data_IF_711396451401
#
_entry.id   IF_711396451401
#
_cell.length_a   1.000
_cell.length_b   1.000
_cell.length_c   1.000
_cell.angle_alpha   90.00
_cell.angle_beta   90.00
_cell.angle_gamma   90.00
#
_symmetry.space_group_name_H-M   'P 1'
#
loop_
_entity.id
_entity.type
_entity.pdbx_description
1 polymer ?
#
# COMPACT_ATOMS: atom_id res chain seq x y z
N UNK A 1 17.77 14.44 -2.31
CA UNK A 1 17.18 13.11 -2.72
C UNK A 1 18.40 12.27 -2.61
N UNK A 2 18.68 11.50 -2.43
CA UNK A 2 19.69 10.37 -1.86
C UNK A 2 19.46 9.10 -3.13
N UNK A 3 20.58 8.82 -3.90
CA UNK A 3 20.88 8.45 -5.25
C UNK A 3 20.76 6.55 -4.91
N UNK A 4 21.60 6.51 -3.68
CA UNK A 4 21.80 4.84 -3.30
C UNK A 4 19.48 4.45 -2.91
N UNK A 5 18.81 5.54 -2.72
CA UNK A 5 17.43 4.53 -2.84
C UNK A 5 16.50 5.10 -4.05
N UNK A 6 16.66 5.74 -4.73
CA UNK A 6 16.11 6.19 -5.90
C UNK A 6 16.43 4.68 -7.01
N UNK A 7 17.75 4.45 -7.29
CA UNK A 7 18.09 4.08 -8.39
C UNK A 7 17.25 2.82 -8.24
N UNK A 8 16.82 1.99 -9.06
CA UNK A 8 15.87 0.49 -9.52
C UNK A 8 14.60 0.65 -8.17
N UNK A 9 14.59 1.63 -7.86
CA UNK A 9 13.35 1.81 -6.66
C UNK A 9 11.81 0.51 -6.49
N UNK A 10 11.69 0.67 -7.91
CA UNK A 10 10.73 -0.23 -8.58
C UNK A 10 10.91 -1.99 -8.35
N UNK A 11 12.36 -2.33 -7.92
CA UNK A 11 12.11 -3.49 -7.40
C UNK A 11 11.80 -3.99 -6.38
N UNK A 12 11.80 -3.26 -5.73
CA UNK A 12 11.41 -3.43 -3.96
C UNK A 12 9.70 -2.48 -3.95
N UNK A 13 8.98 -2.35 -4.70
CA UNK A 13 7.43 -2.06 -4.50
C UNK A 13 6.51 -3.04 -4.41
N UNK A 14 5.62 -2.45 -3.82
CA UNK A 14 4.72 -3.55 -3.08
C UNK A 14 3.28 -3.25 -3.11
N UNK A 15 2.09 -4.01 -3.24
CA UNK A 15 0.72 -2.99 -3.16
C UNK A 15 0.80 -2.07 -1.51
N UNK A 16 0.79 -2.64 -0.81
CA UNK A 16 1.18 -1.85 0.84
C UNK A 16 2.26 -1.53 0.50
N UNK A 17 3.00 -0.59 0.42
CA UNK A 17 3.87 0.58 0.56
C UNK A 17 5.09 -0.45 1.99
N UNK A 18 5.61 -1.37 1.63
CA UNK A 18 6.35 -1.76 2.64
C UNK A 18 8.04 -1.66 3.15
N UNK A 19 8.06 -0.71 2.02
CA UNK A 19 9.59 0.00 1.86
C UNK A 19 9.32 1.52 1.72
N UNK A 20 9.37 2.31 2.32
CA UNK A 20 9.50 3.52 2.48
C UNK A 20 11.01 4.69 2.62
N UNK A 21 11.29 4.62 1.99
CA UNK A 21 13.13 4.79 2.23
C UNK A 21 13.37 6.15 3.38
N UNK A 22 12.43 7.24 3.17
CA UNK A 22 12.54 7.71 4.30
C UNK A 22 12.56 7.38 5.38
N UNK A 23 11.74 6.69 5.87
CA UNK A 23 11.96 5.82 7.64
C UNK A 23 13.96 5.35 7.93
N UNK A 24 14.70 5.26 6.63
CA UNK A 24 15.91 5.43 7.02
C UNK A 24 16.48 6.62 6.68
N UNK A 25 16.47 7.41 8.26
CA UNK A 25 16.88 8.77 8.05
C UNK A 25 18.61 9.34 7.96
N UNK A 26 19.22 8.23 8.18
CA UNK A 26 20.77 8.74 8.48
C UNK A 26 21.74 7.37 8.84
N UNK A 27 21.92 6.90 6.97
CA UNK A 27 22.66 6.03 6.87
C UNK A 27 23.67 5.80 6.97
N UNK A 28 24.40 5.03 8.13
CA UNK A 28 26.27 5.22 7.91
C UNK A 28 26.27 4.58 7.34
N UNK A 29 25.95 3.30 6.43
CA UNK A 29 26.84 2.68 5.15
C UNK A 29 25.57 1.84 5.44
N UNK A 30 25.44 0.78 3.90
CA UNK A 30 24.94 0.03 3.66
C UNK A 30 25.37 -0.18 2.27
N UNK A 31 24.87 -1.43 2.02
CA UNK A 31 25.31 -2.19 0.65
C UNK A 31 23.41 -2.60 -0.02
N UNK A 32 23.74 -2.00 -1.15
CA UNK A 32 22.30 -2.73 -2.28
C UNK A 32 22.70 -3.17 -3.77
N UNK A 33 22.03 -4.06 -3.82
CA UNK A 33 21.83 -4.95 -4.62
C UNK A 33 20.17 -5.48 -5.62
N UNK A 34 20.83 -5.11 -6.92
CA UNK A 34 19.50 -5.47 -7.56
C UNK A 34 19.85 -5.96 -9.07
N UNK A 35 18.70 -6.55 -9.44
CA UNK A 35 19.30 -7.85 -10.50
C UNK A 35 17.88 -8.12 -10.89
N UNK A 36 17.89 -8.75 -12.16
CA UNK A 36 17.31 -10.10 -13.12
C UNK A 36 18.01 -10.86 -13.63
N UNK A 37 17.26 -12.15 -13.70
CA UNK A 37 17.59 -12.68 -14.68
C UNK A 37 16.55 -13.77 -15.59
N UNK A 38 16.17 -13.89 -16.51
CA UNK A 38 14.72 -13.68 -17.26
C UNK A 38 14.07 -13.32 -16.83
N UNK A 39 12.90 -14.30 -16.55
CA UNK A 39 11.76 -13.83 -15.65
C UNK A 39 11.80 -13.17 -14.16
N UNK A 40 12.92 -13.81 -13.54
CA UNK A 40 13.00 -13.45 -11.90
C UNK A 40 13.89 -12.06 -12.18
N UNK A 41 13.25 -11.55 -10.87
CA UNK A 41 13.97 -10.01 -10.51
C UNK A 41 14.23 -9.95 -8.83
N UNK A 42 15.13 -9.48 -8.09
CA UNK A 42 15.75 -9.60 -6.78
C UNK A 42 16.34 -7.97 -6.09
N UNK A 43 15.67 -7.89 -5.15
CA UNK A 43 16.51 -6.33 -4.47
C UNK A 43 17.18 -6.79 -3.11
N UNK A 44 18.03 -6.65 -2.94
CA UNK A 44 18.51 -6.90 -1.19
C UNK A 44 19.31 -5.54 -0.87
N UNK A 45 18.79 -4.85 0.09
CA UNK A 45 19.40 -3.71 1.03
C UNK A 45 19.88 -4.28 2.38
N UNK A 46 20.93 -4.23 2.74
CA UNK A 46 21.35 -4.10 4.62
C UNK A 46 22.31 -2.78 4.88
N UNK A 47 21.42 -2.42 5.57
CA UNK A 47 21.75 -0.77 6.10
C UNK A 47 21.95 -0.83 7.90
N UNK A 48 22.35 0.35 8.00
CA UNK A 48 23.10 0.33 9.24
C UNK A 48 22.72 1.96 9.24
N UNK A 49 21.71 2.03 10.18
CA UNK A 49 21.12 3.49 10.48
C UNK A 49 21.14 4.18 11.56
N UNK A 50 21.84 5.39 11.64
CA UNK A 50 22.29 6.15 13.30
C UNK A 50 21.06 6.69 13.87
N UNK A 51 19.97 7.47 12.89
CA UNK A 51 19.29 8.12 13.00
C UNK A 51 18.24 7.61 14.49
N UNK A 52 17.86 6.53 14.67
CA UNK A 52 17.48 6.48 15.61
C UNK A 52 17.70 6.93 16.84
N UNK A 53 18.77 6.54 17.46
CA UNK A 53 20.27 6.74 18.29
C UNK A 53 20.49 8.55 18.55
N UNK A 54 20.23 8.99 17.52
CA UNK A 54 21.18 10.28 17.65
C UNK A 54 19.83 11.42 18.18
N UNK A 55 20.85 12.47 18.99
CA UNK A 55 20.34 13.63 19.42
C UNK A 55 19.41 13.23 20.83
N UNK A 56 19.34 11.68 21.54
CA UNK A 56 18.83 11.37 22.63
C UNK A 56 19.52 12.10 23.82
N UNK A 57 18.63 12.31 24.95
CA UNK A 57 18.92 11.96 25.94
C UNK A 57 20.12 11.36 26.59
N UNK A 58 20.69 11.18 27.12
CA UNK A 58 21.86 10.54 28.30
C UNK A 58 21.15 9.86 28.69
N UNK A 59 20.34 9.93 29.21
CA UNK A 59 19.80 8.73 29.75
C UNK A 59 18.39 7.80 29.21
N UNK A 60 17.83 7.99 27.86
CA UNK A 60 17.40 7.27 26.96
C UNK A 60 18.17 6.19 26.63
N UNK A 61 17.50 5.04 26.79
CA UNK A 61 18.28 3.72 26.52
C UNK A 61 18.50 3.60 24.96
N UNK A 62 18.35 4.20 24.72
CA UNK A 62 18.19 4.08 22.74
C UNK A 62 19.28 5.15 22.52
N UNK A 63 19.81 5.69 23.30
CA UNK A 63 20.94 6.81 23.02
C UNK A 63 22.53 6.06 22.13
N UNK A 64 22.16 6.98 21.17
CA UNK A 64 23.79 6.43 20.44
C UNK A 64 23.33 4.81 19.72
N UNK A 65 22.02 4.00 19.93
CA UNK A 65 21.64 2.83 19.17
C UNK A 65 21.92 3.25 17.95
N UNK A 66 21.90 1.94 17.11
CA UNK A 66 21.74 2.21 15.46
C UNK A 66 20.71 1.20 15.19
N UNK A 67 20.15 1.37 14.24
CA UNK A 67 18.98 0.43 13.55
C UNK A 67 19.94 -0.36 12.25
N UNK A 68 19.69 -1.72 12.44
CA UNK A 68 20.21 -2.72 11.65
C UNK A 68 19.05 -2.98 10.95
N UNK A 69 18.87 -2.79 9.61
CA UNK A 69 17.84 -2.90 8.33
C UNK A 69 18.56 -4.23 7.51
N UNK A 70 17.52 -5.29 6.91
CA UNK A 70 17.92 -5.96 6.45
C UNK A 70 16.78 -6.11 5.21
N UNK A 71 16.58 -6.23 4.06
CA UNK A 71 15.63 -5.82 3.00
C UNK A 71 15.75 -6.97 1.70
N UNK A 72 14.86 -7.80 1.48
CA UNK A 72 14.84 -8.62 0.50
C UNK A 72 13.34 -8.47 -0.10
N UNK A 73 13.26 -8.35 -1.61
CA UNK A 73 12.60 -8.77 -2.57
C UNK A 73 12.71 -9.57 -3.47
N UNK A 74 11.89 -10.92 -3.24
CA UNK A 74 11.94 -11.87 -4.66
C UNK A 74 10.72 -11.35 -5.54
N UNK A 75 10.67 -11.60 -7.13
CA UNK A 75 9.49 -11.65 -7.69
C UNK A 75 9.62 -12.48 -9.11
N UNK A 76 8.75 -12.60 -10.18
CA UNK A 76 8.84 -13.76 -11.35
C UNK A 76 7.46 -13.05 -12.33
N UNK A 77 8.24 -12.91 -13.26
CA UNK A 77 7.04 -12.36 -14.21
C UNK A 77 6.12 -13.46 -14.64
N UNK A 78 5.42 -13.41 -14.83
CA UNK A 78 4.40 -14.82 -15.44
C UNK A 78 3.94 -14.74 -16.49
N UNK A 79 3.74 -13.76 -16.98
CA UNK A 79 3.46 -12.40 -18.18
C UNK A 79 3.61 -11.58 -18.57
N UNK A 80 3.59 -10.14 -19.09
CA UNK A 80 4.45 -9.30 -19.49
C UNK A 80 3.81 -8.36 -18.48
N UNK A 81 2.38 -8.13 -18.03
CA UNK A 81 1.78 -7.94 -16.87
C UNK A 81 1.60 -8.21 -15.84
N UNK A 82 2.10 -10.07 -15.52
CA UNK A 82 1.35 -10.29 -14.35
C UNK A 82 2.58 -10.86 -13.67
N UNK A 83 2.61 -10.84 -12.64
CA UNK A 83 3.79 -10.82 -11.51
C UNK A 83 3.20 -11.56 -10.27
N UNK A 84 4.01 -12.15 -9.56
CA UNK A 84 4.14 -12.59 -8.34
C UNK A 84 5.71 -12.53 -7.83
N UNK A 85 5.43 -12.11 -6.30
CA UNK A 85 6.62 -11.68 -5.41
C UNK A 85 6.52 -12.45 -3.91
N UNK A 86 7.17 -11.83 -3.11
CA UNK A 86 7.42 -12.01 -2.27
C UNK A 86 8.59 -10.79 -1.58
N UNK A 87 7.68 -10.44 -0.20
CA UNK A 87 9.26 -9.08 0.32
C UNK A 87 9.56 -9.59 2.22
N UNK A 88 10.76 -9.63 2.02
CA UNK A 88 11.04 -9.53 3.66
C UNK A 88 11.97 -8.54 3.85
N UNK A 89 11.64 -7.90 4.86
CA UNK A 89 12.08 -6.92 5.95
C UNK A 89 12.74 -7.57 7.54
N UNK A 90 14.33 -7.09 7.87
CA UNK A 90 14.24 -7.28 9.20
C UNK A 90 14.69 -5.62 9.71
N UNK A 91 14.10 -5.26 10.94
CA UNK A 91 14.35 -3.96 11.13
C UNK A 91 14.77 -4.13 12.86
N UNK A 92 15.97 -4.22 13.56
CA UNK A 92 16.46 -4.49 14.78
C UNK A 92 17.48 -2.81 15.13
N UNK A 93 16.95 -2.82 16.71
CA UNK A 93 17.04 -1.75 17.25
C UNK A 93 16.77 -1.65 18.58
N UNK A 94 17.93 -1.50 19.65
CA UNK A 94 17.94 -1.88 20.73
C UNK A 94 18.03 -3.40 21.24
N UNK A 95 17.09 -3.85 22.02
CA UNK A 95 16.24 -5.21 22.09
C UNK A 95 15.37 -5.52 21.60
N UNK A 96 14.47 -4.76 20.54
CA UNK A 96 13.60 -5.28 19.56
C UNK A 96 13.77 -5.47 18.11
N UNK A 97 12.77 -5.70 18.00
CA UNK A 97 12.25 -6.00 16.14
C UNK A 97 11.29 -5.59 15.81
N UNK A 98 11.34 -4.96 14.20
CA UNK A 98 10.16 -5.13 13.69
C UNK A 98 10.68 -5.95 12.50
N UNK A 99 9.73 -7.17 12.40
CA UNK A 99 10.08 -8.04 11.20
C UNK A 99 8.88 -8.65 10.13
N UNK A 100 8.72 -8.44 8.87
CA UNK A 100 7.90 -8.64 8.19
C UNK A 100 7.89 -9.23 6.82
N UNK A 101 6.96 -9.85 6.90
CA UNK A 101 6.75 -11.11 5.48
C UNK A 101 5.78 -10.68 4.91
N UNK A 102 6.02 -10.80 3.21
CA UNK A 102 4.72 -10.38 2.31
C UNK A 102 4.74 -11.60 1.27
N UNK A 103 3.76 -11.71 0.72
CA UNK A 103 3.22 -12.48 -0.54
C UNK A 103 2.55 -11.57 -1.13
N UNK A 104 2.57 -11.45 -2.52
CA UNK A 104 2.11 -10.56 -3.36
C UNK A 104 1.80 -11.10 -5.07
N UNK A 105 0.98 -10.76 -5.54
CA UNK A 105 0.25 -11.30 -7.11
C UNK A 105 -0.36 -9.62 -7.65
N UNK A 106 0.61 -9.52 -8.92
CA UNK A 106 -0.15 -8.81 -10.17
C UNK A 106 -0.60 -9.19 -10.97
N UNK A 107 -2.16 -9.65 -11.70
CA UNK A 107 -2.76 -10.57 -12.32
C UNK A 107 -3.30 -9.80 -13.66
N UNK A 108 -2.77 -9.75 -14.57
CA UNK A 108 -3.70 -9.39 -16.09
C UNK A 108 -4.30 -10.21 -16.19
N UNK A 109 -5.62 -10.55 -16.51
CA UNK A 109 -6.54 -11.19 -15.79
C UNK A 109 -7.43 -11.00 -17.98
N UNK A 110 -7.30 -10.25 -18.81
CA UNK A 110 -7.82 -9.24 -19.95
C UNK A 110 -7.13 -8.32 -20.26
N UNK A 111 -7.70 -7.81 -21.35
CA UNK A 111 -7.34 -6.34 -21.99
C UNK A 111 -7.57 -5.43 -20.56
N UNK A 112 -8.58 -5.30 -19.59
CA UNK A 112 -9.65 -4.74 -19.10
C UNK A 112 -9.20 -5.04 -17.87
N UNK A 113 -9.32 -6.16 -17.38
CA UNK A 113 -9.08 -6.79 -15.72
C UNK A 113 -7.53 -6.67 -15.26
N UNK A 114 -7.26 -6.27 -14.08
CA UNK A 114 -6.19 -6.43 -13.06
C UNK A 114 -6.72 -6.37 -11.91
N UNK A 115 -6.42 -7.50 -11.69
CA UNK A 115 -6.10 -7.52 -9.96
C UNK A 115 -4.93 -7.37 -9.27
N UNK A 116 -4.72 -6.79 -8.10
CA UNK A 116 -3.67 -7.24 -7.32
C UNK A 116 -3.69 -7.52 -5.99
N UNK A 117 -3.34 -8.50 -5.44
CA UNK A 117 -3.52 -9.11 -3.84
C UNK A 117 -2.33 -9.18 -3.36
N UNK A 118 -2.19 -9.09 -2.14
CA UNK A 118 -1.25 -9.00 -0.99
C UNK A 118 -1.72 -9.50 0.24
N UNK A 119 -0.67 -10.07 1.30
CA UNK A 119 -0.83 -10.81 2.26
C UNK A 119 0.69 -10.34 3.11
N UNK A 120 0.31 -9.61 4.08
CA UNK A 120 1.57 -9.32 4.44
C UNK A 120 1.38 -9.58 5.96
N UNK A 121 2.22 -10.26 6.98
CA UNK A 121 2.42 -10.84 8.37
C UNK A 121 3.84 -10.10 8.77
N UNK A 122 3.21 -9.46 9.97
CA UNK A 122 4.36 -8.69 11.47
C UNK A 122 4.42 -9.25 12.48
N UNK A 123 5.90 -9.46 12.97
CA UNK A 123 6.31 -9.71 14.17
C UNK A 123 7.24 -8.52 14.79
N UNK A 124 6.62 -7.92 16.01
CA UNK A 124 6.76 -6.55 16.35
C UNK A 124 7.30 -6.82 17.93
N UNK A 125 8.82 -6.53 18.36
CA UNK A 125 9.24 -6.77 20.01
C UNK A 125 9.47 -5.31 19.84
N UNK A 126 8.90 -4.49 20.90
CA UNK A 126 9.10 -2.88 21.70
C UNK A 126 10.47 -2.44 21.65
N UNK A 127 10.99 -1.74 21.07
CA UNK A 127 12.40 -1.72 21.06
C UNK A 127 13.36 -1.65 22.68
N UNK A 128 11.93 -0.99 23.62
CA UNK A 128 12.74 -1.06 25.13
C UNK A 128 11.37 -1.63 25.78
N UNK A 129 11.76 -2.73 26.05
CA UNK A 129 10.79 -3.88 27.37
C UNK A 129 9.30 -4.25 26.13
N UNK A 130 9.15 -5.09 26.41
CA UNK A 130 7.55 -5.93 26.40
C UNK A 130 7.85 -6.79 25.41
N UNK A 131 6.64 -7.97 25.29
CA UNK A 131 6.62 -8.87 24.30
C UNK A 131 6.26 -8.51 22.75
N UNK A 132 6.86 -9.51 22.28
CA UNK A 132 6.53 -9.48 21.09
C UNK A 132 4.76 -9.80 20.79
N UNK A 133 5.14 -9.11 19.71
CA UNK A 133 3.46 -9.18 19.05
C UNK A 133 3.08 -9.03 17.90
N UNK A 134 2.61 -10.49 16.88
CA UNK A 134 2.05 -10.62 15.60
C UNK A 134 0.78 -9.72 15.12
N UNK A 135 1.10 -9.68 13.98
CA UNK A 135 -0.17 -8.67 13.06
C UNK A 135 -0.45 -9.54 11.28
N UNK A 136 -1.39 -8.91 11.26
CA UNK A 136 -1.17 -9.39 9.51
C UNK A 136 -1.97 -7.89 8.85
N UNK A 137 -1.81 -8.39 7.41
CA UNK A 137 -2.75 -7.34 6.78
C UNK A 137 -3.29 -8.17 5.06
N UNK A 138 -4.27 -8.39 5.04
CA UNK A 138 -4.86 -8.62 3.60
C UNK A 138 -5.27 -7.04 2.62
N UNK A 139 -4.76 -7.26 1.53
CA UNK A 139 -5.14 -6.19 0.22
C UNK A 139 -5.72 -7.12 -0.95
N UNK A 140 -6.72 -6.68 -1.34
CA UNK A 140 -7.26 -7.21 -2.70
C UNK A 140 -8.18 -6.10 -3.42
N UNK A 141 -7.37 -6.12 -4.34
CA UNK A 141 -7.89 -4.55 -5.32
C UNK A 141 -8.23 -5.48 -7.12
N UNK A 142 -9.38 -4.84 -7.39
CA UNK A 142 -9.92 -5.61 -8.72
C UNK A 142 -9.97 -4.50 -9.53
N UNK A 143 -9.46 -4.27 -10.41
CA UNK A 143 -9.73 -2.88 -11.41
C UNK A 143 -10.26 -3.40 -12.82
N UNK A 144 -11.09 -2.76 -13.42
CA UNK A 144 -11.38 -2.75 -14.70
C UNK A 144 -11.31 -1.39 -15.39
N UNK A 145 -10.66 -1.36 -16.33
CA UNK A 145 -10.80 -0.13 -17.54
C UNK A 145 -10.85 -0.33 -18.91
N UNK A 146 -12.22 0.62 -19.21
CA UNK A 146 -12.87 0.39 -20.87
C UNK A 146 -12.82 1.42 -20.91
N UNK A 147 -13.80 1.48 -21.78
CA UNK A 147 -14.36 2.93 -22.94
C UNK A 147 -15.17 2.72 -21.88
N UNK A 148 -16.38 2.05 -22.11
CA UNK A 148 -17.61 2.40 -21.81
C UNK A 148 -17.73 2.03 -19.71
N UNK A 149 -17.22 1.07 -19.66
CA UNK A 149 -17.13 0.77 -18.06
C UNK A 149 -15.91 0.88 -17.11
N UNK A 150 -15.93 1.13 -16.54
CA UNK A 150 -14.41 1.42 -15.26
C UNK A 150 -15.15 1.05 -14.06
N UNK A 151 -14.63 0.15 -13.65
CA UNK A 151 -14.91 -0.62 -11.82
C UNK A 151 -13.61 -0.62 -11.43
N UNK A 152 -13.46 -0.31 -9.96
CA UNK A 152 -12.85 -0.35 -8.59
C UNK A 152 -13.12 -1.12 -7.82
N UNK A 153 -12.30 -2.08 -7.43
CA UNK A 153 -13.28 -2.62 -5.67
C UNK A 153 -11.56 -2.90 -5.07
N UNK A 154 -11.89 -2.53 -3.60
CA UNK A 154 -10.60 -3.01 -3.49
C UNK A 154 -11.23 -3.00 -1.52
N UNK A 155 -10.52 -3.79 -1.42
CA UNK A 155 -10.66 -4.63 0.07
C UNK A 155 -9.41 -4.88 1.15
N UNK A 156 -9.83 -4.09 2.35
CA UNK A 156 -8.31 -4.44 3.40
C UNK A 156 -8.90 -4.84 4.45
N UNK A 157 -7.84 -5.24 5.10
CA UNK A 157 -7.67 -6.22 6.66
C UNK A 157 -7.11 -5.40 7.08
N UNK A 158 -6.67 -4.97 8.81
CA UNK A 158 -5.56 -4.92 9.10
C UNK A 158 -5.86 -5.15 10.27
N UNK A 159 -5.14 -6.25 11.05
CA UNK A 159 -5.44 -6.31 12.69
C UNK A 159 -4.77 -5.30 13.55
N UNK A 160 -5.24 -5.41 14.72
CA UNK A 160 -4.68 -4.13 15.75
C UNK A 160 -3.03 -3.93 16.33
N UNK A 161 -2.77 -5.66 16.24
CA UNK A 161 -0.80 -5.20 16.32
C UNK A 161 -0.18 -5.21 14.71
N UNK A 162 -0.94 -5.26 13.58
CA UNK A 162 -0.25 -4.62 12.49
C UNK A 162 0.59 -3.32 12.42
N UNK A 163 2.17 -4.09 12.19
CA UNK A 163 3.05 -2.64 12.38
C UNK A 163 4.10 -3.01 11.00
N UNK A 164 4.61 -1.91 10.29
CA UNK A 164 5.66 -2.07 9.51
C UNK A 164 6.44 -0.49 9.88
N UNK A 165 7.95 -0.56 10.40
CA UNK A 165 8.27 0.37 10.67
C UNK A 165 9.24 1.08 9.80
N UNK A 166 9.50 0.24 8.72
CA UNK A 166 10.40 0.80 7.56
C UNK A 166 9.23 1.22 6.17
N UNK A 167 7.55 0.66 6.30
CA UNK A 167 5.89 0.95 5.68
C UNK A 167 5.67 2.34 5.82
N UNK A 168 5.78 2.50 4.97
CA UNK A 168 4.10 3.45 4.93
C UNK A 168 3.07 2.73 4.76
N UNK A 169 2.44 3.53 6.29
CA UNK A 169 0.72 3.02 6.50
C UNK A 169 -0.07 4.00 6.21
N UNK A 170 -1.11 3.94 5.26
CA UNK A 170 -2.13 5.19 4.93
C UNK A 170 -3.04 5.22 6.19
N UNK A 171 -3.43 6.62 6.32
CA UNK A 171 -4.01 6.80 7.54
C UNK A 171 -5.63 6.61 7.52
N UNK A 172 -6.25 5.57 6.28
CA UNK A 172 -7.93 5.39 6.12
C UNK A 172 -7.64 4.29 6.50
N UNK A 173 -6.91 3.40 6.12
CA UNK A 173 -6.82 1.70 6.53
C UNK A 173 -5.33 1.91 7.46
N UNK A 174 -5.82 2.48 8.69
CA UNK A 174 -4.96 2.43 10.16
C UNK A 174 -5.12 0.74 10.93
N UNK A 175 -4.50 0.20 11.57
CA UNK A 175 -4.26 -1.02 12.19
C UNK A 175 -5.64 -0.96 12.65
N UNK A 176 -6.28 -1.94 12.98
CA UNK A 176 -7.44 -2.55 13.92
C UNK A 176 -8.61 -2.14 13.06
N UNK A 177 -8.89 -2.43 11.58
CA UNK A 177 -9.78 -1.82 10.56
C UNK A 177 -9.83 -3.09 9.66
N UNK A 178 -11.08 -3.16 9.26
CA UNK A 178 -11.23 -3.77 7.85
C UNK A 178 -12.46 -3.21 6.96
N UNK A 179 -11.90 -2.74 5.69
CA UNK A 179 -13.16 -1.86 4.71
C UNK A 179 -12.98 -2.57 3.26
N UNK A 180 -13.68 -1.68 2.88
CA UNK A 180 -13.99 -2.33 1.60
C UNK A 180 -14.36 -0.62 0.71
N UNK A 181 -14.00 -0.28 -0.29
CA UNK A 181 -13.91 1.04 -0.60
C UNK A 181 -14.47 0.37 -2.93
N UNK A 182 -15.44 0.76 -2.90
CA UNK A 182 -15.83 0.48 -4.73
C UNK A 182 -15.84 1.84 -5.62
N UNK A 183 -15.85 1.72 -6.54
CA UNK A 183 -16.62 2.45 -7.61
C UNK A 183 -16.91 1.91 -9.25
N UNK A 184 -17.91 2.51 -9.88
CA UNK A 184 -18.52 1.74 -10.95
C UNK A 184 -18.35 3.20 -11.71
N UNK A 185 -17.88 3.51 -12.80
CA UNK A 185 -18.59 4.65 -13.62
C UNK A 185 -18.94 3.91 -15.01
N UNK A 186 -19.71 4.69 -15.58
CA UNK A 186 -20.94 3.98 -17.09
C UNK A 186 -20.64 4.96 -17.64
N UNK A 187 -19.55 5.14 -18.49
CA UNK A 187 -19.83 6.42 -19.78
C UNK A 187 -20.36 6.21 -20.95
N UNK A 188 -21.21 7.07 -21.50
CA UNK A 188 -21.66 6.71 -23.08
C UNK A 188 -21.54 8.13 -23.67
N UNK A 189 -21.16 7.40 -24.85
CA UNK A 189 -20.49 8.23 -26.03
C UNK A 189 -22.10 8.96 -27.62
N UNK A 190 -22.71 9.58 -27.15
CA UNK A 190 -24.04 9.94 -28.19
C UNK A 190 -22.82 9.96 -29.42
N UNK A 191 -23.29 9.68 -30.87
CA UNK A 191 -22.86 10.02 -31.92
C UNK A 191 -23.60 11.09 -33.25
N UNK A 192 -24.78 11.44 -32.28
CA UNK A 192 -25.56 12.09 -32.71
C UNK A 192 -25.90 13.36 -32.34
N UNK A 193 -25.47 13.98 -31.19
CA UNK A 193 -25.74 14.91 -30.93
C UNK A 193 -24.53 16.07 -29.94
N UNK A 194 -25.13 17.28 -29.96
CA UNK A 194 -23.62 18.36 -29.36
C UNK A 194 -22.91 17.83 -27.89
N UNK A 195 -23.78 16.25 -27.33
CA UNK A 195 -23.02 15.65 -26.19
C UNK A 195 -22.32 14.82 -26.37
N UNK A 196 -21.45 15.18 -25.37
CA UNK A 196 -19.58 14.32 -26.27
C UNK A 196 -19.68 13.21 -25.49
N UNK A 197 -20.10 12.96 -24.13
CA UNK A 197 -20.26 12.12 -23.27
C UNK A 197 -21.18 12.27 -22.17
N UNK A 198 -22.02 11.22 -21.65
CA UNK A 198 -22.10 11.32 -20.29
C UNK A 198 -21.42 9.95 -19.39
N UNK A 199 -21.39 10.75 -17.96
CA UNK A 199 -21.30 9.39 -17.04
C UNK A 199 -22.17 9.23 -15.84
N UNK A 200 -22.39 8.20 -15.71
CA UNK A 200 -23.45 7.87 -14.51
C UNK A 200 -22.27 6.88 -13.48
N UNK A 201 -22.05 7.18 -12.15
CA UNK A 201 -20.86 6.95 -11.53
C UNK A 201 -21.61 6.45 -9.96
N UNK A 202 -20.82 5.81 -9.16
CA UNK A 202 -21.11 5.15 -8.07
C UNK A 202 -20.00 5.17 -7.26
N UNK A 203 -19.67 5.75 -6.20
CA UNK A 203 -18.57 5.35 -4.99
C UNK A 203 -19.22 5.10 -3.48
N UNK A 204 -18.63 3.93 -3.22
CA UNK A 204 -18.91 3.55 -1.83
C UNK A 204 -17.90 3.12 -0.94
N UNK A 205 -17.53 3.46 -0.15
CA UNK A 205 -16.50 3.20 1.44
C UNK A 205 -17.70 2.04 2.45
N UNK A 206 -16.94 1.43 2.97
CA UNK A 206 -17.72 0.80 3.93
C UNK A 206 -16.05 0.55 4.94
N UNK A 207 -15.80 0.81 6.14
CA UNK A 207 -14.74 0.56 6.95
C UNK A 207 -15.59 0.53 8.43
N UNK A 208 -15.00 -0.67 8.96
CA UNK A 208 -14.98 -1.29 10.25
C UNK A 208 -13.76 -1.76 11.18
N UNK A 209 -14.14 -1.72 12.56
CA UNK A 209 -13.11 -2.04 13.06
C UNK A 209 -12.70 -3.72 12.96
N UNK A 210 -11.94 -4.52 13.74
CA UNK A 210 -11.85 -6.04 13.71
C UNK A 210 -13.13 -6.26 14.50
N UNK A 211 -13.66 -5.89 15.38
CA UNK A 211 -15.01 -5.95 15.99
C UNK A 211 -15.82 -6.51 15.50
N UNK A 212 -16.24 -5.47 14.43
CA UNK A 212 -17.32 -5.50 13.10
C UNK A 212 -18.34 -4.19 13.33
N UNK A 213 -17.57 -2.90 14.33
CA UNK A 213 -17.90 -2.02 14.98
C UNK A 213 -17.62 -0.98 13.34
N UNK A 214 -19.16 -0.14 12.97
CA UNK A 214 -19.23 0.18 11.80
C UNK A 214 -18.17 1.99 12.13
N UNK A 215 -17.06 2.27 11.59
CA UNK A 215 -16.53 2.94 11.96
C UNK A 215 -16.89 4.58 10.47
N UNK A 216 -16.81 3.93 9.33
CA UNK A 216 -17.35 4.54 8.57
C UNK A 216 -18.08 4.40 7.29
N UNK A 217 -18.82 5.05 7.13
CA UNK A 217 -19.53 4.79 5.41
C UNK A 217 -19.87 6.08 4.66
N UNK A 218 -19.84 5.81 3.47
CA UNK A 218 -19.73 6.54 2.24
C UNK A 218 -20.21 6.11 1.36
N UNK A 219 -21.49 6.51 0.85
CA UNK A 219 -22.11 6.24 -0.69
C UNK A 219 -21.91 7.63 -1.18
N UNK A 220 -21.70 7.59 -2.92
CA UNK A 220 -21.75 8.61 -3.62
C UNK A 220 -22.43 9.11 -4.75
N UNK A 221 -23.54 8.52 -5.45
CA UNK A 221 -23.93 8.42 -6.78
C UNK A 221 -23.58 9.98 -7.20
N UNK A 222 -23.10 10.19 -8.88
CA UNK A 222 -23.02 11.41 -9.42
C UNK A 222 -23.84 10.87 -10.81
N UNK A 223 -23.67 12.10 -11.86
CA UNK A 223 -23.81 12.27 -12.89
C UNK A 223 -23.03 13.58 -13.99
N UNK A 224 -22.55 12.96 -14.47
CA UNK A 224 -21.89 13.92 -15.85
C UNK A 224 -22.12 14.05 -16.91
N UNK A 225 -22.43 15.18 -17.17
CA UNK A 225 -22.54 15.37 -18.78
C UNK A 225 -21.50 16.26 -20.21
N UNK A 226 -21.21 16.20 -20.47
CA UNK A 226 -19.78 17.16 -21.78
C UNK A 226 -20.63 17.19 -22.65
N UNK A 227 -20.63 18.93 -22.59
CA UNK A 227 -21.55 19.52 -24.02
C UNK A 227 -20.71 20.42 -24.63
N UNK A 228 -20.28 20.31 -25.84
CA UNK A 228 -19.11 20.89 -26.69
C UNK A 228 -18.11 21.36 -25.90
N UNK A 229 -17.83 22.37 -25.08
CA UNK A 229 -16.82 22.33 -24.54
C UNK A 229 -16.80 22.86 -22.98
N UNK A 230 -18.51 22.05 -22.53
CA UNK A 230 -18.97 22.90 -21.46
C UNK A 230 -18.82 21.17 -20.30
N UNK A 231 -19.01 21.33 -18.83
CA UNK A 231 -19.14 20.07 -18.44
C UNK A 231 -20.13 20.22 -17.26
N UNK A 232 -21.10 19.99 -17.24
CA UNK A 232 -22.16 20.12 -16.38
C UNK A 232 -21.98 18.88 -15.29
N UNK A 233 -21.93 18.84 -14.14
CA UNK A 233 -22.26 17.47 -13.09
C UNK A 233 -22.91 18.36 -11.68
N UNK A 234 -23.38 16.70 -11.34
CA UNK A 234 -24.01 16.70 -10.00
C UNK A 234 -23.42 15.31 -9.33
N UNK A 235 -23.56 15.52 -8.00
CA UNK A 235 -22.91 14.13 -6.98
C UNK A 235 -23.98 14.74 -5.88
N UNK A 236 -24.38 13.86 -5.21
CA UNK A 236 -25.03 13.64 -3.69
C UNK A 236 -23.37 12.68 -3.11
N UNK A 237 -23.58 12.84 -1.71
CA UNK A 237 -23.00 12.38 -1.20
C UNK A 237 -23.12 12.37 0.52
N UNK A 238 -23.75 11.02 1.03
CA UNK A 238 -24.20 10.59 2.11
C UNK A 238 -22.98 9.79 2.30
N UNK A 239 -22.64 10.09 4.18
CA UNK A 239 -21.74 9.50 4.92
C UNK A 239 -21.83 9.85 6.47
N UNK A 240 -21.38 8.80 7.56
CA UNK A 240 -21.38 8.75 8.49
C UNK A 240 -20.48 8.30 9.18
N UNK A 241 -19.81 8.75 10.20
CA UNK A 241 -18.43 8.43 10.57
C UNK A 241 -18.70 8.57 12.13
N UNK A 242 -18.37 7.71 13.21
CA UNK A 242 -18.22 7.44 13.88
C UNK A 242 -16.91 7.80 14.95
N UNK A 243 -16.69 8.66 15.73
CA UNK A 243 -15.64 9.61 16.69
C UNK A 243 -15.44 8.85 17.54
#
# INVERSE_FOLDING_TARGET
RRPFFIENADFFATDSNLLFTRRIADPEGGIRFTGRSGAYGFGSILINDEAPGLNRDSTDPLNGEKANIAIFRGFRDISEQSRVGFFLSDRELGEGFNRVASVDARLKLNDNWITNMQVVGTDTQPFIGGSAKTGYQRNIQINRTGRMVNFHSHFIETTDNFQTDLGFQNRFFKPDTSGIHNSLNLNFYPETSNINSWTGGLFDVYLNDTDGTRIYHQLGPNLQVNYATTSFGIRYTDYAEIL
#
